data_IF_752120788599
#
_entry.id   IF_752120788599
#
_cell.length_a   1.000
_cell.length_b   1.000
_cell.length_c   1.000
_cell.angle_alpha   90.00
_cell.angle_beta   90.00
_cell.angle_gamma   90.00
#
_symmetry.space_group_name_H-M   'P 1'
#
loop_
_entity.id
_entity.type
_entity.pdbx_description
1 polymer ?
#
# COMPACT_ATOMS: atom_id res chain seq x y z
N UNK A 1 31.51 -9.71 -60.46
CA UNK A 1 32.07 -9.13 -59.12
C UNK A 1 31.52 -9.66 -57.77
N UNK A 2 32.34 -10.27 -57.14
CA UNK A 2 31.44 -10.66 -55.90
C UNK A 2 31.46 -9.40 -54.86
N UNK A 3 30.64 -8.97 -54.63
CA UNK A 3 30.31 -7.62 -53.31
C UNK A 3 30.85 -8.42 -52.37
N UNK A 4 31.88 -7.46 -51.89
CA UNK A 4 32.46 -7.63 -50.78
C UNK A 4 31.40 -6.79 -49.75
N UNK A 5 31.44 -8.25 -48.51
CA UNK A 5 30.54 -8.35 -47.27
C UNK A 5 30.58 -7.30 -46.91
N UNK A 6 31.70 -6.28 -46.90
CA UNK A 6 32.49 -5.46 -45.83
C UNK A 6 31.72 -3.68 -46.41
N UNK A 7 31.23 -3.76 -47.18
CA UNK A 7 30.41 -2.54 -47.64
C UNK A 7 28.48 -2.48 -47.44
N UNK A 8 28.27 -2.51 -46.26
CA UNK A 8 27.02 -2.23 -45.04
C UNK A 8 27.06 -0.97 -45.38
N UNK A 9 27.30 0.21 -45.57
CA UNK A 9 27.07 1.35 -45.08
C UNK A 9 27.54 2.38 -46.58
N UNK A 10 26.68 3.26 -47.06
CA UNK A 10 26.87 3.96 -48.56
C UNK A 10 27.67 5.17 -47.76
N UNK A 11 27.72 5.81 -46.52
CA UNK A 11 28.49 7.13 -46.32
C UNK A 11 29.11 7.40 -44.67
N UNK A 12 29.97 8.26 -44.31
CA UNK A 12 30.22 8.30 -42.73
C UNK A 12 29.33 8.12 -42.06
N UNK A 13 28.15 9.09 -42.57
CA UNK A 13 27.05 8.89 -41.47
C UNK A 13 26.10 8.20 -40.98
N UNK A 14 25.97 6.88 -42.33
CA UNK A 14 25.46 5.47 -41.99
C UNK A 14 26.29 4.64 -40.91
N UNK A 15 27.70 5.19 -41.11
CA UNK A 15 28.79 4.32 -40.25
C UNK A 15 28.79 5.10 -39.05
N UNK A 16 28.19 6.01 -38.93
CA UNK A 16 28.16 6.71 -37.89
C UNK A 16 27.22 6.32 -36.81
N UNK A 17 26.22 6.25 -37.62
CA UNK A 17 24.54 5.82 -36.94
C UNK A 17 24.61 4.21 -36.57
N UNK A 18 25.77 3.54 -37.43
CA UNK A 18 26.11 2.19 -37.20
C UNK A 18 26.72 2.06 -35.65
N UNK A 19 27.72 2.86 -36.00
CA UNK A 19 28.73 2.69 -34.55
C UNK A 19 28.03 3.25 -33.33
N UNK A 20 26.89 3.91 -33.41
CA UNK A 20 26.19 4.90 -32.32
C UNK A 20 24.72 3.50 -32.02
N UNK A 21 24.89 2.75 -32.88
CA UNK A 21 23.45 1.71 -32.64
C UNK A 21 24.34 0.54 -32.12
N UNK A 22 25.32 0.19 -32.59
CA UNK A 22 26.54 -1.06 -32.04
C UNK A 22 26.53 -0.81 -30.11
N UNK A 23 27.42 0.42 -30.01
CA UNK A 23 27.67 0.54 -29.05
C UNK A 23 26.71 1.06 -27.75
N UNK A 24 25.34 1.03 -28.29
CA UNK A 24 23.86 1.23 -27.94
C UNK A 24 23.86 -0.04 -26.83
N UNK A 25 23.88 -1.06 -28.26
CA UNK A 25 23.60 -2.65 -28.25
C UNK A 25 24.80 -3.22 -27.11
N UNK A 26 25.77 -3.35 -27.36
CA UNK A 26 26.66 -3.54 -26.31
C UNK A 26 26.48 -2.50 -25.10
N UNK A 27 26.55 -1.25 -24.76
CA UNK A 27 26.16 -0.66 -23.60
C UNK A 27 25.00 -1.06 -22.67
N UNK A 28 23.60 -1.73 -23.52
CA UNK A 28 22.50 -2.34 -22.64
C UNK A 28 22.83 -3.67 -22.31
N UNK A 29 23.79 -4.75 -22.69
CA UNK A 29 24.19 -6.09 -22.61
C UNK A 29 25.30 -5.52 -21.64
N UNK A 30 25.66 -4.50 -21.72
CA UNK A 30 26.99 -4.84 -20.22
C UNK A 30 26.40 -3.99 -19.28
N UNK A 31 24.98 -3.72 -18.89
CA UNK A 31 24.15 -3.36 -17.81
C UNK A 31 24.05 -4.39 -17.23
N UNK A 32 24.72 -4.44 -16.34
CA UNK A 32 24.99 -5.32 -15.11
C UNK A 32 23.80 -5.57 -14.24
N UNK A 33 22.67 -6.61 -14.46
CA UNK A 33 21.89 -6.66 -13.76
C UNK A 33 21.93 -5.57 -12.65
N UNK A 34 21.01 -4.68 -12.46
CA UNK A 34 20.90 -4.40 -10.47
C UNK A 34 20.71 -5.37 -9.76
N UNK A 35 21.24 -5.52 -8.40
CA UNK A 35 21.46 -6.27 -7.70
C UNK A 35 19.84 -6.04 -7.04
N UNK A 36 19.15 -7.19 -6.50
CA UNK A 36 17.98 -7.12 -5.87
C UNK A 36 17.72 -6.33 -4.76
N UNK A 37 16.78 -4.92 -4.84
CA UNK A 37 16.76 -4.34 -3.68
C UNK A 37 16.07 -4.98 -2.13
N UNK A 38 17.16 -5.84 -1.38
CA UNK A 38 16.61 -6.87 -0.87
C UNK A 38 15.87 -5.88 0.50
N UNK A 39 16.44 -5.13 0.82
CA UNK A 39 15.97 -4.02 1.57
C UNK A 39 14.83 -3.21 1.18
N UNK A 40 13.92 -3.08 0.42
CA UNK A 40 12.88 -2.69 -0.06
C UNK A 40 12.10 -3.51 0.50
N UNK A 41 10.74 -2.51 1.31
CA UNK A 41 9.80 -3.12 2.37
C UNK A 41 8.94 -3.90 1.84
N UNK A 42 8.89 -3.68 0.08
CA UNK A 42 7.76 -4.71 -0.38
C UNK A 42 8.51 -5.83 -0.01
N UNK A 43 9.80 -5.82 -0.85
CA UNK A 43 10.41 -7.29 -0.89
C UNK A 43 10.58 -8.09 0.62
N UNK A 44 10.65 -6.77 1.72
CA UNK A 44 10.55 -7.72 3.07
C UNK A 44 9.13 -8.17 3.08
N UNK A 45 7.98 -7.90 3.33
CA UNK A 45 7.15 -8.45 3.22
C UNK A 45 6.66 -9.59 2.88
N UNK A 46 7.00 -9.80 1.19
CA UNK A 46 7.40 -11.14 0.84
C UNK A 46 8.35 -11.85 1.31
N UNK A 47 9.60 -11.76 1.57
CA UNK A 47 10.22 -12.76 2.49
C UNK A 47 9.77 -13.21 3.90
N UNK A 48 8.89 -12.10 4.43
CA UNK A 48 8.23 -12.98 5.90
C UNK A 48 7.16 -13.68 5.60
N UNK A 49 6.32 -13.16 4.92
CA UNK A 49 5.08 -14.43 4.74
C UNK A 49 5.85 -15.45 4.35
N UNK A 50 6.61 -15.61 3.11
CA UNK A 50 7.30 -16.60 2.47
C UNK A 50 8.12 -17.43 4.04
N UNK A 51 8.72 -16.84 4.61
CA UNK A 51 9.35 -17.64 5.78
C UNK A 51 7.87 -18.01 6.83
N UNK A 52 7.18 -17.29 7.11
CA UNK A 52 5.90 -17.50 8.03
C UNK A 52 5.35 -19.33 7.62
N UNK A 53 5.02 -19.03 6.34
CA UNK A 53 4.54 -20.46 5.76
C UNK A 53 5.75 -21.73 5.57
N UNK A 54 6.74 -21.43 6.01
CA UNK A 54 7.93 -22.09 5.95
C UNK A 54 8.13 -22.40 4.15
N UNK A 55 7.73 -21.93 2.62
CA UNK A 55 7.79 -21.61 1.95
C UNK A 55 7.60 -21.44 0.85
N UNK A 56 7.86 -21.07 -0.08
CA UNK A 56 7.77 -19.95 -1.01
C UNK A 56 6.50 -20.20 -2.00
N UNK A 57 6.30 -21.46 -1.80
CA UNK A 57 4.81 -22.03 -3.02
C UNK A 57 3.94 -21.31 -3.02
N UNK A 58 3.27 -20.58 -1.56
CA UNK A 58 2.34 -19.74 -1.27
C UNK A 58 2.54 -18.84 -2.30
N UNK A 59 3.27 -18.58 -3.13
CA UNK A 59 3.64 -17.07 -3.91
C UNK A 59 3.42 -17.55 -5.93
N UNK A 60 3.33 -19.15 -5.67
CA UNK A 60 3.24 -20.34 -6.79
C UNK A 60 1.60 -20.43 -8.33
N UNK A 61 2.20 -19.50 -8.99
CA UNK A 61 0.82 -18.78 -10.29
C UNK A 61 0.48 -17.79 -9.93
N UNK A 62 1.10 -16.85 -9.06
CA UNK A 62 0.84 -15.29 -9.00
C UNK A 62 1.23 -14.96 -10.41
N UNK A 63 0.65 -14.00 -10.72
CA UNK A 63 0.55 -13.03 -11.72
C UNK A 63 1.79 -11.99 -11.89
N UNK A 64 2.17 -10.80 -12.66
CA UNK A 64 2.57 -9.77 -12.35
C UNK A 64 1.56 -8.92 -12.01
N UNK A 65 0.76 -8.20 -12.91
CA UNK A 65 -0.19 -7.62 -12.14
C UNK A 65 -0.70 -7.90 -10.93
N UNK A 66 -0.82 -9.40 -10.24
CA UNK A 66 -1.41 -9.67 -8.56
C UNK A 66 -0.16 -9.27 -7.90
N UNK A 67 1.07 -9.29 -8.49
CA UNK A 67 2.35 -8.79 -7.65
C UNK A 67 2.25 -6.95 -7.72
N UNK A 68 1.51 -6.33 -8.42
CA UNK A 68 1.62 -5.15 -8.74
C UNK A 68 0.56 -4.88 -7.68
N UNK A 69 -0.49 -5.47 -7.84
CA UNK A 69 -2.04 -5.39 -6.38
C UNK A 69 -1.61 -5.49 -4.83
N UNK A 70 -0.41 -6.53 -4.84
CA UNK A 70 -0.03 -6.96 -3.55
C UNK A 70 0.62 -5.48 -3.15
N UNK A 71 1.51 -4.97 -3.96
CA UNK A 71 2.64 -3.66 -3.48
C UNK A 71 1.56 -2.61 -3.87
N UNK A 72 0.43 -2.44 -4.65
CA UNK A 72 -0.45 -1.06 -3.97
C UNK A 72 -1.28 -1.69 -2.60
N UNK A 73 -2.11 -2.56 -2.34
CA UNK A 73 -1.98 -3.26 -0.90
C UNK A 73 -1.19 -2.51 0.41
N UNK A 74 0.34 -3.03 -0.10
CA UNK A 74 1.50 -2.91 0.84
C UNK A 74 0.82 -1.42 1.41
N UNK A 75 1.15 -0.18 0.10
CA UNK A 75 0.89 0.92 0.50
C UNK A 75 -0.10 1.37 1.24
N UNK A 76 -1.37 1.18 0.54
CA UNK A 76 -2.47 1.23 1.18
C UNK A 76 -2.43 0.91 3.03
N UNK A 77 -1.83 -0.47 3.36
CA UNK A 77 -1.39 -0.90 4.56
C UNK A 77 -0.73 -0.02 5.59
N UNK A 78 0.64 0.62 4.89
CA UNK A 78 1.41 1.46 5.33
C UNK A 78 0.85 3.02 5.67
N UNK A 79 -0.21 3.35 4.49
CA UNK A 79 -0.28 4.91 4.51
C UNK A 79 -1.56 4.51 6.06
N UNK A 80 -2.53 3.10 6.09
CA UNK A 80 -3.10 3.05 7.35
C UNK A 80 -2.66 3.05 8.47
N UNK A 81 -1.51 2.48 8.75
CA UNK A 81 -0.54 2.49 10.07
C UNK A 81 -0.03 3.87 9.69
N UNK A 82 -0.03 5.04 9.17
CA UNK A 82 0.65 6.79 9.00
C UNK A 82 1.90 6.50 8.86
N UNK A 83 2.51 5.41 8.56
CA UNK A 83 4.00 5.52 8.47
C UNK A 83 4.76 5.64 9.70
N UNK A 84 4.06 5.44 10.60
CA UNK A 84 4.54 5.73 11.99
C UNK A 84 4.86 4.44 12.98
N UNK A 85 5.85 4.70 13.73
CA UNK A 85 6.15 3.30 14.75
C UNK A 85 5.71 3.13 15.38
N UNK A 86 5.29 4.20 16.01
CA UNK A 86 3.58 4.60 17.06
C UNK A 86 2.63 3.62 16.99
N UNK A 87 2.18 3.65 15.56
CA UNK A 87 0.95 3.14 14.63
C UNK A 87 1.41 1.79 13.92
N UNK A 88 2.54 1.05 14.05
CA UNK A 88 3.15 0.18 12.98
C UNK A 88 2.51 -1.02 14.14
N UNK A 89 1.80 -2.00 12.91
CA UNK A 89 1.47 -2.89 13.20
C UNK A 89 -0.05 -2.74 13.63
N UNK A 90 -1.12 -1.44 13.37
CA UNK A 90 -2.71 -1.46 13.70
C UNK A 90 -3.37 -1.79 12.62
N UNK A 91 -2.31 -1.99 11.22
CA UNK A 91 -3.41 -2.56 10.46
C UNK A 91 -2.12 -4.08 9.76
N UNK A 92 -2.75 -4.90 9.34
CA UNK A 92 -1.65 -6.06 8.87
C UNK A 92 -2.48 -6.58 8.26
N UNK A 93 -1.70 -7.34 6.76
CA UNK A 93 -2.13 -8.37 5.93
C UNK A 93 -2.75 -9.38 6.90
N UNK A 94 -3.65 -9.54 6.41
CA UNK A 94 -4.97 -10.81 7.40
C UNK A 94 -5.01 -11.99 5.67
N UNK A 95 -5.19 -13.30 6.44
CA UNK A 95 -5.26 -14.21 5.09
C UNK A 95 -6.97 -15.20 5.38
N UNK A 96 -7.76 -14.78 4.23
CA UNK A 96 -8.93 -15.49 4.19
C UNK A 96 -9.19 -16.92 4.62
N UNK A 97 -8.26 -17.49 3.70
CA UNK A 97 -7.57 -18.72 4.02
C UNK A 97 -6.33 -18.83 4.56
N UNK A 98 -6.14 -18.99 6.06
CA UNK A 98 -5.20 -19.35 7.27
C UNK A 98 -4.09 -20.07 6.07
N UNK A 99 -3.01 -18.88 6.88
CA UNK A 99 -1.65 -19.44 5.98
C UNK A 99 -1.02 -20.72 7.30
N UNK A 100 -1.22 -21.61 8.55
CA UNK A 100 -1.03 -22.13 9.18
C UNK A 100 -2.32 -23.28 9.44
N UNK A 101 -3.51 -23.18 8.37
CA UNK A 101 -4.60 -24.39 8.58
C UNK A 101 -3.86 -25.42 8.39
N UNK A 102 -4.83 -26.60 8.85
CA UNK A 102 -4.66 -27.75 8.62
C UNK A 102 -6.27 -28.23 7.71
N UNK A 103 -5.84 -29.50 6.81
CA UNK A 103 -4.78 -29.40 6.12
C UNK A 103 -4.03 -28.59 5.06
N UNK A 104 -4.24 -27.97 4.84
CA UNK A 104 -3.87 -26.52 4.02
C UNK A 104 -3.19 -25.47 3.81
N UNK A 105 -2.46 -24.84 3.06
CA UNK A 105 -1.86 -23.35 3.50
C UNK A 105 -2.24 -22.56 2.50
N UNK A 106 -2.49 -21.23 3.26
CA UNK A 106 -3.38 -20.12 2.25
C UNK A 106 -1.78 -19.69 1.46
N UNK A 107 -2.64 -19.51 -0.23
CA UNK A 107 -1.66 -18.68 -0.44
C UNK A 107 -1.70 -17.31 -0.24
N UNK A 108 -0.62 -16.65 -0.59
CA UNK A 108 -0.20 -15.19 -0.44
C UNK A 108 -0.18 -14.06 -1.77
N UNK A 109 -2.07 -14.06 -2.28
CA UNK A 109 -2.35 -13.76 -3.18
C UNK A 109 -3.26 -12.52 -3.00
N UNK A 110 -3.39 -11.67 -3.56
CA UNK A 110 -4.98 -10.72 -3.68
C UNK A 110 -6.04 -10.65 -2.88
N UNK A 111 -6.48 -12.09 -3.97
CA UNK A 111 -7.84 -12.42 -3.42
C UNK A 111 -7.91 -13.86 -1.78
N UNK A 112 -6.37 -13.58 -1.77
CA UNK A 112 -6.61 -14.71 -0.64
C UNK A 112 -6.59 -13.49 0.62
N UNK A 113 -5.94 -12.29 0.93
CA UNK A 113 -5.87 -10.99 1.76
C UNK A 113 -6.76 -10.06 1.58
N UNK A 114 -6.82 -9.69 2.76
CA UNK A 114 -7.62 -8.48 3.67
C UNK A 114 -6.17 -7.62 4.16
N UNK A 115 -6.47 -6.41 4.22
CA UNK A 115 -5.55 -5.76 5.10
C UNK A 115 -7.07 -5.01 6.08
N UNK A 116 -6.47 -5.65 7.64
CA UNK A 116 -7.66 -5.30 8.67
C UNK A 116 -6.66 -4.86 9.59
N UNK A 117 -7.23 -4.56 10.78
CA UNK A 117 -6.96 -4.07 12.33
C UNK A 117 -6.43 -5.65 12.95
N UNK A 118 -5.06 -5.35 13.68
CA UNK A 118 -4.21 -6.25 13.91
C UNK A 118 -5.22 -6.94 15.21
N UNK A 119 -5.84 -6.25 15.87
CA UNK A 119 -6.72 -6.78 17.03
C UNK A 119 -7.75 -7.92 16.45
N UNK A 120 -8.60 -7.45 15.34
CA UNK A 120 -9.63 -8.38 14.78
C UNK A 120 -8.82 -9.90 14.07
N UNK A 121 -7.82 -9.18 13.62
CA UNK A 121 -6.83 -10.40 13.19
C UNK A 121 -6.59 -11.54 14.09
N UNK A 122 -6.35 -11.20 15.44
CA UNK A 122 -5.39 -11.67 16.63
C UNK A 122 -6.79 -12.33 17.19
N UNK A 123 -8.07 -12.09 17.29
CA UNK A 123 -9.51 -12.64 17.38
C UNK A 123 -10.33 -13.44 16.54
N UNK A 124 -9.80 -13.31 15.29
CA UNK A 124 -10.41 -14.43 14.14
C UNK A 124 -9.36 -14.73 14.12
N UNK A 125 -8.04 -15.53 14.79
CA UNK A 125 -6.97 -16.39 14.67
C UNK A 125 -6.89 -16.87 13.27
N UNK A 126 -7.23 -18.60 13.45
CA UNK A 126 -6.64 -19.20 12.10
C UNK A 126 -8.41 -19.82 11.90
N UNK A 127 -9.31 -19.29 12.44
CA UNK A 127 -10.75 -19.80 11.49
C UNK A 127 -11.09 -19.51 10.32
N UNK A 128 -11.42 -20.39 9.42
CA UNK A 128 -11.96 -20.18 8.19
C UNK A 128 -13.79 -19.85 8.23
N UNK A 129 -13.63 -18.93 7.23
CA UNK A 129 -15.44 -18.56 7.39
C UNK A 129 -15.68 -19.04 5.69
N UNK A 130 -14.90 -18.96 5.06
CA UNK A 130 -15.13 -19.52 3.84
C UNK A 130 -14.31 -18.96 2.44
N UNK A 131 -14.28 -19.33 1.15
CA UNK A 131 -13.73 -18.68 0.36
C UNK A 131 -12.18 -18.93 0.80
N UNK A 132 -11.18 -18.15 -0.33
CA UNK A 132 -9.65 -17.65 -0.31
C UNK A 132 -9.21 -18.74 -1.05
N UNK A 133 -7.88 -18.57 -0.98
CA UNK A 133 -7.00 -19.27 -1.83
C UNK A 133 -5.60 -20.21 -1.16
N UNK A 134 -5.81 -21.62 -1.54
CA UNK A 134 -4.33 -22.23 -0.46
C UNK A 134 -4.55 -23.49 -1.97
N UNK A 135 -3.21 -24.01 -0.85
CA UNK A 135 -2.58 -25.09 -1.24
C UNK A 135 -2.77 -26.54 -0.36
N UNK A 136 -2.59 -27.20 -1.12
CA UNK A 136 -2.82 -28.96 -0.12
C UNK A 136 -1.72 -28.94 0.41
N UNK A 137 -1.74 -29.59 1.92
CA UNK A 137 -0.08 -29.85 2.06
C UNK A 137 0.32 -30.40 1.37
N UNK A 138 -0.50 -31.82 0.96
CA UNK A 138 0.32 -33.30 0.13
C UNK A 138 0.87 -31.98 -1.38
N UNK A 139 0.19 -31.46 -1.81
CA UNK A 139 1.07 -30.31 -3.15
C UNK A 139 2.26 -29.67 -2.68
N UNK A 140 2.41 -29.61 -1.37
CA UNK A 140 3.76 -28.97 -1.50
C UNK A 140 5.30 -29.60 -1.30
N UNK A 141 5.96 -28.99 -2.59
CA UNK A 141 7.02 -29.74 -3.06
C UNK A 141 7.75 -29.08 -2.07
N UNK A 142 9.05 -30.20 -1.74
CA UNK A 142 10.05 -30.10 -0.70
C UNK A 142 11.03 -28.86 -1.41
N UNK A 143 11.15 -29.31 -3.08
CA UNK A 143 11.77 -27.65 -4.40
C UNK A 143 11.63 -26.41 -3.42
N UNK A 144 10.53 -25.96 -2.93
CA UNK A 144 9.61 -25.16 -2.30
C UNK A 144 9.92 -24.65 -0.66
N UNK A 145 10.33 -25.75 0.02
CA UNK A 145 10.41 -24.72 1.46
C UNK A 145 12.01 -23.82 1.60
N UNK A 146 11.64 -23.70 3.17
CA UNK A 146 12.62 -22.77 3.28
C UNK A 146 13.28 -23.53 3.93
N UNK A 147 14.64 -23.39 3.92
CA UNK A 147 15.74 -23.86 5.12
C UNK A 147 16.10 -22.87 6.12
N UNK A 148 16.62 -23.45 7.03
CA UNK A 148 16.85 -22.28 8.08
C UNK A 148 18.35 -21.29 7.90
N UNK A 149 18.83 -22.13 6.97
CA UNK A 149 20.27 -21.67 6.24
C UNK A 149 20.52 -20.63 5.83
N UNK A 150 19.05 -20.51 5.09
CA UNK A 150 18.99 -19.64 3.90
C UNK A 150 19.06 -18.21 4.45
N UNK A 151 19.74 -17.26 3.66
CA UNK A 151 19.70 -16.30 3.68
C UNK A 151 18.35 -15.30 2.82
N UNK A 152 18.10 -13.98 3.11
CA UNK A 152 17.07 -13.17 2.43
C UNK A 152 16.98 -13.49 1.02
N UNK A 153 18.45 -12.56 0.36
CA UNK A 153 18.77 -13.15 -1.14
C UNK A 153 18.33 -14.81 -1.64
N UNK A 154 19.12 -15.82 -0.78
CA UNK A 154 18.57 -16.84 -1.44
C UNK A 154 16.74 -16.77 -1.19
N UNK A 155 16.10 -16.94 -0.41
CA UNK A 155 14.47 -17.06 -0.53
C UNK A 155 13.81 -16.32 -1.42
N UNK A 156 14.59 -14.82 -1.69
CA UNK A 156 13.68 -14.03 -2.81
C UNK A 156 14.39 -14.70 -4.16
N UNK A 157 15.84 -15.41 -4.44
CA UNK A 157 15.55 -16.16 -5.94
C UNK A 157 15.29 -17.51 -6.02
N UNK A 158 14.67 -18.31 -4.68
CA UNK A 158 13.71 -19.22 -4.60
C UNK A 158 12.34 -18.96 -5.22
N UNK A 159 12.15 -17.66 -4.49
CA UNK A 159 10.92 -17.14 -4.87
C UNK A 159 10.34 -16.80 -6.38
N UNK A 160 11.43 -16.10 -6.60
CA UNK A 160 11.50 -15.85 -8.67
C UNK A 160 11.51 -16.77 -9.25
N UNK A 161 12.31 -18.12 -9.11
CA UNK A 161 12.12 -19.50 -9.62
C UNK A 161 11.11 -20.09 -9.38
N UNK A 162 10.17 -19.83 -8.16
CA UNK A 162 8.85 -20.43 -8.09
C UNK A 162 7.66 -19.58 -9.11
N UNK A 163 8.05 -18.11 -8.80
CA UNK A 163 6.64 -17.60 -9.47
C UNK A 163 7.45 -17.55 -11.29
N UNK A 164 8.51 -17.15 -11.30
CA UNK A 164 9.04 -17.76 -12.45
C UNK A 164 9.88 -16.02 -13.37
N UNK A 165 11.00 -16.37 -13.86
CA UNK A 165 11.70 -15.16 -14.14
C UNK A 165 10.89 -14.16 -15.12
N UNK A 166 10.38 -14.52 -16.15
CA UNK A 166 9.50 -13.54 -16.94
C UNK A 166 8.53 -12.98 -16.27
N UNK A 167 7.80 -13.54 -15.07
CA UNK A 167 6.55 -12.53 -14.39
C UNK A 167 7.30 -11.96 -13.55
N UNK A 168 8.43 -11.85 -12.71
CA UNK A 168 9.22 -11.05 -11.68
C UNK A 168 9.40 -10.01 -12.99
N UNK A 169 10.32 -10.43 -14.06
CA UNK A 169 11.21 -9.26 -14.95
C UNK A 169 9.54 -8.38 -15.19
N UNK A 170 8.73 -8.75 -15.40
CA UNK A 170 7.80 -7.73 -15.79
C UNK A 170 6.91 -6.88 -14.42
N UNK A 171 7.31 -7.71 -13.33
CA UNK A 171 6.67 -6.71 -12.01
C UNK A 171 7.61 -5.70 -11.79
N UNK A 172 8.68 -6.36 -11.82
CA UNK A 172 10.05 -5.33 -11.20
C UNK A 172 10.21 -4.10 -12.44
N UNK A 173 9.96 -4.09 -13.87
CA UNK A 173 9.64 -3.22 -14.54
C UNK A 173 8.79 -2.16 -14.35
N UNK A 174 7.96 -2.18 -14.40
CA UNK A 174 7.02 -1.29 -13.68
C UNK A 174 7.00 -1.13 -12.16
N UNK A 175 7.23 -1.63 -11.24
CA UNK A 175 7.37 -1.55 -9.89
C UNK A 175 8.21 -0.54 -9.40
N UNK A 176 9.82 -0.55 -10.36
CA UNK A 176 10.65 0.12 -10.55
C UNK A 176 11.20 0.32 -8.49
N UNK A 177 11.21 -1.10 -8.28
CA UNK A 177 11.94 -1.18 -6.70
C UNK A 177 12.82 -0.68 -6.33
N UNK A 178 13.34 0.52 -5.30
CA UNK A 178 13.95 0.99 -4.90
C UNK A 178 14.73 0.14 -3.28
N UNK A 179 15.57 0.59 -2.72
CA UNK A 179 16.64 -0.03 -2.09
C UNK A 179 15.77 1.05 -0.76
N UNK A 180 15.68 0.60 0.31
CA UNK A 180 15.19 1.18 1.88
C UNK A 180 15.93 2.56 1.88
N UNK A 181 14.99 3.57 2.09
CA UNK A 181 15.47 5.25 2.56
C UNK A 181 16.77 4.75 3.44
N UNK A 182 16.97 4.20 4.36
CA UNK A 182 18.10 3.89 5.18
C UNK A 182 19.14 3.41 4.61
N UNK A 183 19.16 1.95 3.30
CA UNK A 183 19.78 1.71 2.14
C UNK A 183 20.47 2.54 1.63
N UNK A 184 19.71 3.33 1.15
CA UNK A 184 20.18 4.27 0.18
C UNK A 184 20.88 5.53 0.63
N UNK A 185 20.58 5.72 1.78
CA UNK A 185 21.74 6.59 2.42
C UNK A 185 23.30 6.37 3.16
N UNK A 186 22.78 5.14 3.36
CA UNK A 186 24.12 4.09 3.75
C UNK A 186 25.02 3.83 2.23
N UNK A 187 24.67 3.77 1.58
CA UNK A 187 25.15 3.52 0.18
C UNK A 187 25.83 4.75 -0.29
N UNK A 188 25.12 5.93 0.15
CA UNK A 188 25.61 7.21 -0.59
C UNK A 188 26.41 7.64 0.34
N UNK A 189 26.41 7.87 1.83
CA UNK A 189 27.28 7.93 2.60
C UNK A 189 28.41 7.26 2.53
N UNK A 190 28.46 5.92 2.07
CA UNK A 190 29.92 5.10 2.10
C UNK A 190 30.90 5.53 0.76
N UNK A 191 30.09 5.95 -0.34
CA UNK A 191 31.04 6.64 -1.44
C UNK A 191 31.10 8.04 -1.04
N UNK A 192 30.57 8.59 -0.31
CA UNK A 192 31.20 10.23 0.20
C UNK A 192 32.14 10.43 1.02
N UNK A 193 32.14 9.22 1.95
CA UNK A 193 32.86 9.30 3.16
C UNK A 193 34.51 8.83 2.78
N UNK A 194 35.29 9.44 2.73
CA UNK A 194 37.03 8.78 2.77
C UNK A 194 37.36 8.08 4.29
N UNK A 195 37.17 6.80 4.70
CA UNK A 195 38.15 6.32 5.99
C UNK A 195 39.33 6.59 5.98
N UNK A 196 40.43 7.12 4.79
CA UNK A 196 41.57 7.89 5.39
C UNK A 196 41.69 8.99 5.92
N UNK A 197 40.43 10.18 5.55
CA UNK A 197 40.29 11.40 5.91
C UNK A 197 39.80 11.18 7.36
N UNK A 198 40.68 12.18 8.17
CA UNK A 198 41.01 12.39 9.98
C UNK A 198 39.08 13.14 10.13
N UNK A 199 39.12 14.41 9.32
CA UNK A 199 37.82 14.75 9.34
C UNK A 199 36.86 14.05 9.39
N UNK A 200 36.81 13.17 8.08
CA UNK A 200 35.48 12.05 8.68
C UNK A 200 35.52 11.11 9.59
N UNK A 201 35.71 11.06 10.57
CA UNK A 201 36.04 10.29 11.44
C UNK A 201 34.58 9.98 12.63
N UNK A 202 34.19 11.47 13.04
CA UNK A 202 33.28 11.70 13.22
C UNK A 202 31.85 10.50 12.51
N UNK A 203 31.65 11.15 11.40
CA UNK A 203 30.70 10.75 10.57
C UNK A 203 30.79 9.12 10.17
N UNK A 204 31.97 8.76 10.26
CA UNK A 204 32.41 7.31 9.67
C UNK A 204 31.74 5.93 11.29
N UNK A 205 31.85 6.87 12.22
CA UNK A 205 31.67 6.65 13.72
C UNK A 205 29.65 6.43 13.73
N UNK A 206 29.03 7.28 13.20
CA UNK A 206 27.63 7.37 12.57
C UNK A 206 27.17 6.39 12.22
N UNK A 207 28.12 6.29 10.89
CA UNK A 207 27.94 5.26 9.68
C UNK A 207 28.09 3.68 9.99
N UNK A 208 28.87 3.49 10.41
CA UNK A 208 29.24 1.90 11.17
C UNK A 208 28.70 1.30 12.57
N UNK A 209 28.11 2.58 12.94
CA UNK A 209 27.09 2.33 14.42
C UNK A 209 25.55 1.98 13.58
N UNK A 210 25.51 0.24 13.71
CA UNK A 210 24.28 -0.30 13.20
C UNK A 210 22.81 -0.32 13.35
N UNK A 211 23.10 0.41 14.82
CA UNK A 211 22.07 0.99 15.63
C UNK A 211 21.06 2.67 15.19
N UNK A 212 21.92 3.18 14.21
CA UNK A 212 21.98 4.46 13.87
C UNK A 212 20.54 4.42 13.09
N UNK A 213 19.91 5.30 13.20
CA UNK A 213 17.84 5.63 12.79
C UNK A 213 18.33 6.40 11.10
N UNK A 214 17.03 6.24 11.09
CA UNK A 214 17.04 6.02 9.50
C UNK A 214 17.21 7.91 9.74
N UNK A 215 16.27 8.83 10.45
CA UNK A 215 16.41 10.31 10.70
C UNK A 215 17.88 10.72 11.20
N UNK A 216 18.71 10.17 11.71
CA UNK A 216 20.26 10.25 12.52
C UNK A 216 20.75 10.25 10.65
N UNK A 217 20.95 9.00 9.53
CA UNK A 217 21.61 8.42 8.77
C UNK A 217 20.86 10.20 7.32
N UNK A 218 19.55 10.17 7.22
CA UNK A 218 19.25 11.25 6.63
C UNK A 218 20.32 13.10 6.88
N UNK A 219 20.25 12.97 7.87
CA UNK A 219 20.56 14.64 9.12
C UNK A 219 22.24 14.39 8.83
N UNK A 220 22.79 13.56 8.78
CA UNK A 220 24.66 13.13 8.37
C UNK A 220 24.45 13.13 6.80
N UNK A 221 23.47 12.82 5.99
CA UNK A 221 23.84 13.01 4.61
C UNK A 221 23.34 14.46 4.12
N UNK A 222 22.55 15.05 4.89
CA UNK A 222 22.61 16.72 4.55
C UNK A 222 23.67 16.91 4.95
N UNK A 223 23.94 17.45 5.99
CA UNK A 223 25.20 17.63 6.59
C UNK A 223 26.65 17.54 5.52
N UNK A 224 26.76 15.75 5.04
CA UNK A 224 27.83 15.58 4.12
C UNK A 224 28.00 16.43 2.55
N UNK A 225 26.64 16.52 2.39
CA UNK A 225 26.10 16.78 0.54
C UNK A 225 25.90 18.31 0.68
N UNK A 226 25.51 18.97 2.28
CA UNK A 226 24.81 20.53 2.22
C UNK A 226 23.57 20.61 1.64
N UNK A 227 22.82 19.55 0.99
CA UNK A 227 21.66 19.29 0.40
C UNK A 227 20.65 18.44 1.11
N UNK A 228 19.51 19.24 1.47
CA UNK A 228 18.33 19.13 2.15
C UNK A 228 17.84 17.88 1.77
N UNK A 229 17.38 16.61 2.82
CA UNK A 229 16.60 15.51 1.83
C UNK A 229 15.36 15.90 2.04
N UNK A 230 14.64 15.56 0.63
CA UNK A 230 13.61 15.86 0.72
C UNK A 230 12.11 15.20 1.15
N UNK A 231 11.57 14.77 2.21
CA UNK A 231 10.40 13.90 2.08
C UNK A 231 9.14 14.47 2.18
N UNK A 232 8.15 13.58 1.32
CA UNK A 232 6.70 14.37 1.30
C UNK A 232 6.11 13.81 2.53
N UNK A 233 4.89 15.04 2.68
CA UNK A 233 3.89 14.72 3.45
C UNK A 233 3.15 13.40 3.12
N UNK A 234 3.10 12.45 3.89
CA UNK A 234 2.81 11.14 3.70
C UNK A 234 0.84 10.71 3.89
N UNK A 235 0.09 11.18 3.26
CA UNK A 235 -1.50 10.83 3.60
C UNK A 235 -1.58 9.85 4.34
N UNK A 236 -2.24 10.09 5.66
CA UNK A 236 -2.70 9.31 6.54
C UNK A 236 -4.29 8.92 5.81
N UNK A 237 -4.65 7.41 6.58
CA UNK A 237 -6.07 6.87 5.64
C UNK A 237 -6.46 6.53 7.26
N UNK A 238 -8.13 6.92 7.20
CA UNK A 238 -9.27 6.69 8.09
C UNK A 238 -9.18 5.22 8.28
N UNK A 239 -10.02 4.18 9.21
CA UNK A 239 -10.03 3.14 9.06
C UNK A 239 -11.47 3.14 8.28
N UNK A 240 -12.49 4.08 8.13
CA UNK A 240 -13.70 4.02 6.84
C UNK A 240 -12.90 3.76 5.39
N UNK A 241 -12.07 4.66 5.24
CA UNK A 241 -11.09 4.78 4.05
C UNK A 241 -10.57 3.16 3.44
N UNK A 242 -9.71 2.70 4.54
CA UNK A 242 -9.33 1.53 4.85
C UNK A 242 -10.43 0.40 4.18
N UNK A 243 -11.26 0.28 4.65
CA UNK A 243 -12.71 -0.81 4.54
C UNK A 243 -12.82 -0.35 2.86
N UNK A 244 -13.47 0.80 2.93
CA UNK A 244 -13.55 1.35 1.33
C UNK A 244 -12.50 0.68 0.31
N UNK A 245 -11.54 0.87 0.79
CA UNK A 245 -10.57 0.50 -0.30
C UNK A 245 -9.89 -0.85 -0.29
N UNK A 246 -10.54 -2.06 0.62
CA UNK A 246 -10.42 -3.32 1.08
C UNK A 246 -11.34 -4.12 0.15
N UNK A 247 -12.93 -3.48 0.25
CA UNK A 247 -13.98 -3.85 -0.32
C UNK A 247 -14.43 -3.64 -1.58
N UNK A 248 -13.47 -2.72 -1.96
CA UNK A 248 -13.84 -1.86 -3.27
C UNK A 248 -12.52 -3.12 -4.27
N UNK A 249 -11.75 -3.33 -3.65
CA UNK A 249 -10.50 -4.50 -4.42
C UNK A 249 -11.27 -5.82 -3.98
N UNK A 250 -11.50 -6.59 -3.19
CA UNK A 250 -12.26 -7.28 -3.04
C UNK A 250 -13.71 -8.05 -3.67
N UNK A 251 -14.41 -6.97 -4.09
CA UNK A 251 -15.57 -6.96 -4.52
C UNK A 251 -15.26 -7.45 -6.51
N UNK A 252 -13.45 -7.13 -6.58
CA UNK A 252 -13.68 -7.61 -8.04
C UNK A 252 -13.69 -9.22 -8.32
N UNK A 253 -12.91 -9.76 -7.15
CA UNK A 253 -12.65 -11.56 -7.10
C UNK A 253 -14.03 -11.65 -6.40
N UNK A 254 -14.84 -11.33 -5.70
CA UNK A 254 -16.09 -11.44 -4.53
C UNK A 254 -17.38 -10.45 -5.09
N UNK A 255 -18.28 -10.46 -6.42
CA UNK A 255 -19.09 -9.81 -6.99
C UNK A 255 -20.26 -9.82 -5.66
N UNK A 256 -20.59 -10.61 -5.04
CA UNK A 256 -21.49 -10.81 -3.10
C UNK A 256 -21.54 -9.67 -2.25
N UNK A 257 -20.18 -8.78 -2.48
CA UNK A 257 -19.51 -7.90 -1.49
C UNK A 257 -20.33 -6.69 -2.70
N UNK A 258 -21.02 -6.59 -3.36
CA UNK A 258 -21.77 -4.94 -3.59
C UNK A 258 -22.65 -4.39 -3.13
N UNK A 259 -23.54 -5.30 -2.50
CA UNK A 259 -24.35 -4.36 -1.57
C UNK A 259 -23.58 -3.45 -0.79
N UNK A 260 -22.04 -4.29 0.30
CA UNK A 260 -21.76 -3.52 1.56
C UNK A 260 -20.89 -2.54 0.67
N UNK A 261 -20.00 -2.72 -0.59
CA UNK A 261 -19.42 -1.67 -0.84
C UNK A 261 -20.22 -0.65 -1.63
N UNK A 262 -21.16 -0.37 -1.74
CA UNK A 262 -22.39 0.61 -1.78
C UNK A 262 -22.76 1.41 -0.82
N UNK A 263 -22.73 0.34 -0.24
CA UNK A 263 -23.56 0.73 1.44
C UNK A 263 -21.89 1.99 2.49
N UNK A 264 -20.79 1.34 2.24
CA UNK A 264 -19.78 1.68 2.71
C UNK A 264 -19.55 3.01 1.93
N UNK A 265 -19.77 3.02 0.56
CA UNK A 265 -19.21 4.31 -0.15
C UNK A 265 -20.27 5.33 0.11
N UNK A 266 -21.57 5.04 0.42
CA UNK A 266 -22.78 6.43 0.85
C UNK A 266 -22.20 6.59 2.01
N UNK A 267 -21.94 6.22 3.04
CA UNK A 267 -21.39 5.97 4.42
C UNK A 267 -19.94 7.40 4.33
N UNK A 268 -19.04 6.82 3.85
CA UNK A 268 -17.54 7.23 3.49
C UNK A 268 -17.96 8.86 2.78
N UNK A 269 -19.02 8.65 1.80
CA UNK A 269 -19.00 10.33 1.04
C UNK A 269 -19.65 10.85 2.02
N UNK A 270 -20.86 10.67 2.67
CA UNK A 270 -21.35 11.42 3.72
C UNK A 270 -20.59 12.02 5.07
N UNK A 271 -19.62 11.15 5.66
CA UNK A 271 -18.69 11.25 6.73
C UNK A 271 -17.49 12.26 6.36
N UNK A 272 -17.09 12.52 5.25
CA UNK A 272 -16.42 13.55 4.59
C UNK A 272 -16.88 14.81 5.07
N UNK A 273 -18.23 15.04 5.30
CA UNK A 273 -18.81 16.72 5.39
C UNK A 273 -18.81 16.77 7.01
N UNK A 274 -18.34 15.73 7.74
CA UNK A 274 -18.42 15.62 9.06
C UNK A 274 -17.08 16.29 10.05
N UNK A 275 -16.21 15.69 9.67
CA UNK A 275 -15.13 15.57 10.19
C UNK A 275 -14.46 13.73 9.73
N UNK A 276 -14.08 13.60 8.96
CA UNK A 276 -13.57 12.02 8.40
C UNK A 276 -12.77 11.54 9.39
N UNK A 277 -11.95 12.10 10.15
CA UNK A 277 -11.17 11.52 11.60
C UNK A 277 -11.83 11.10 12.74
N UNK A 278 -13.07 11.34 12.84
CA UNK A 278 -13.94 11.11 13.92
C UNK A 278 -14.75 10.17 13.78
N UNK A 279 -15.03 9.64 12.55
CA UNK A 279 -16.14 8.48 12.21
C UNK A 279 -15.43 7.51 12.52
N UNK A 280 -16.12 6.84 13.81
CA UNK A 280 -15.19 5.98 14.09
C UNK A 280 -16.68 4.29 13.80
N UNK A 281 -16.35 3.34 13.08
CA UNK A 281 -16.89 2.15 12.56
C UNK A 281 -17.85 1.57 13.71
N UNK A 282 -16.85 1.51 14.82
CA UNK A 282 -17.07 0.95 16.08
C UNK A 282 -17.21 -0.91 15.97
N UNK A 283 -17.71 -1.10 16.71
CA UNK A 283 -18.47 -2.81 16.73
C UNK A 283 -18.48 -3.55 14.91
N UNK A 284 -19.53 -2.25 14.23
CA UNK A 284 -19.39 -2.58 12.99
C UNK A 284 -18.12 -3.03 12.27
N UNK A 285 -16.69 -2.95 12.35
CA UNK A 285 -15.88 -3.00 11.74
C UNK A 285 -15.47 -4.48 11.96
N UNK A 286 -15.81 -5.06 13.21
CA UNK A 286 -16.00 -6.43 13.27
C UNK A 286 -16.25 -7.57 12.49
N UNK A 287 -17.94 -6.82 12.20
CA UNK A 287 -18.77 -7.46 11.25
C UNK A 287 -18.66 -7.45 9.25
N UNK A 288 -17.80 -6.17 9.00
CA UNK A 288 -17.47 -5.64 7.94
C UNK A 288 -16.00 -7.12 8.27
N UNK A 289 -15.45 -6.67 8.66
CA UNK A 289 -14.05 -7.56 8.87
C UNK A 289 -14.23 -9.24 8.72
N UNK A 290 -15.39 -9.66 9.14
CA UNK A 290 -15.36 -11.35 8.81
C UNK A 290 -16.20 -11.34 7.80
N UNK A 291 -17.00 -10.23 6.97
CA UNK A 291 -17.16 -10.69 5.37
C UNK A 291 -16.51 -10.94 4.65
N UNK A 292 -15.39 -9.80 4.64
CA UNK A 292 -14.35 -9.51 4.34
C UNK A 292 -13.32 -10.92 4.13
N UNK A 293 -13.72 -11.72 5.27
CA UNK A 293 -13.17 -12.81 5.51
C UNK A 293 -13.48 -14.11 5.44
N UNK A 294 -14.36 -13.84 4.05
CA UNK A 294 -15.50 -15.00 3.33
C UNK A 294 -17.23 -14.99 4.36
N UNK A 295 -17.43 -14.90 5.40
CA UNK A 295 -18.84 -14.70 5.60
C UNK A 295 -19.50 -14.16 5.10
N UNK A 296 -21.01 -14.69 4.57
CA UNK A 296 -22.26 -14.44 3.62
C UNK A 296 -22.73 -12.54 4.21
N UNK A 297 -22.38 -12.63 2.90
CA UNK A 297 -23.59 -10.85 2.92
C UNK A 297 -24.52 -10.88 3.52
N UNK A 298 -24.95 -10.16 4.61
CA UNK A 298 -26.19 -10.27 5.29
C UNK A 298 -26.46 -8.65 4.72
N UNK A 299 -28.06 -8.34 3.42
CA UNK A 299 -28.47 -7.59 2.95
C UNK A 299 -29.03 -6.49 4.13
N UNK A 300 -29.75 -7.42 5.41
CA UNK A 300 -30.77 -6.44 6.21
C UNK A 300 -29.60 -5.99 7.01
N UNK A 301 -28.91 -6.35 7.48
CA UNK A 301 -27.73 -5.94 8.05
C UNK A 301 -26.54 -4.63 7.53
N UNK A 302 -26.54 -4.56 6.40
CA UNK A 302 -25.88 -3.48 5.29
C UNK A 302 -26.96 -2.43 5.37
N UNK A 303 -27.81 -2.54 5.12
CA UNK A 303 -29.02 -1.19 5.36
C UNK A 303 -29.53 -1.07 6.73
N UNK A 304 -29.20 -1.80 7.40
CA UNK A 304 -29.17 -0.86 9.16
C UNK A 304 -28.23 -0.41 9.77
N UNK A 305 -26.84 -1.24 9.47
CA UNK A 305 -25.42 -0.29 9.17
C UNK A 305 -25.55 1.34 8.42
N UNK A 306 -25.80 1.03 7.78
CA UNK A 306 -26.47 2.32 6.53
C UNK A 306 -26.96 3.39 7.21
N UNK A 307 -28.24 2.76 7.60
CA UNK A 307 -28.96 4.01 8.04
C UNK A 307 -28.34 3.87 9.81
N UNK A 308 -28.17 3.57 10.42
CA UNK A 308 -26.99 3.81 11.63
C UNK A 308 -26.35 4.86 11.50
N UNK A 309 -25.53 4.74 10.54
CA UNK A 309 -23.83 5.36 10.22
C UNK A 309 -24.66 6.37 9.54
N UNK A 310 -25.79 6.74 9.02
CA UNK A 310 -26.17 8.51 8.10
C UNK A 310 -26.79 9.01 9.48
N UNK A 311 -27.95 8.08 10.65
CA UNK A 311 -28.58 8.82 11.81
C UNK A 311 -27.17 9.52 12.48
N UNK A 312 -26.33 8.90 13.21
CA UNK A 312 -24.88 9.27 13.54
C UNK A 312 -24.19 10.77 12.73
N UNK A 313 -24.03 10.49 11.54
CA UNK A 313 -23.64 11.65 11.03
C UNK A 313 -24.56 12.63 10.41
N UNK A 314 -25.76 12.81 10.95
CA UNK A 314 -26.92 14.08 10.59
C UNK A 314 -26.73 14.18 12.52
N UNK A 315 -27.28 13.47 13.44
CA UNK A 315 -26.63 13.89 14.42
C UNK A 315 -25.71 15.29 14.95
N UNK A 316 -24.35 14.72 14.40
CA UNK A 316 -23.19 15.22 14.16
C UNK A 316 -23.25 16.85 13.34
N UNK A 317 -24.16 16.63 12.58
CA UNK A 317 -24.35 18.10 11.78
C UNK A 317 -25.45 18.65 12.21
N UNK A 318 -26.36 18.19 12.91
CA UNK A 318 -27.38 19.06 13.73
C UNK A 318 -26.16 19.77 15.09
N UNK A 319 -25.65 19.30 15.84
CA UNK A 319 -24.33 19.37 16.79
C UNK A 319 -23.55 20.99 15.94
N UNK A 320 -23.07 20.70 14.58
CA UNK A 320 -22.30 21.57 13.94
C UNK A 320 -24.00 22.81 13.26
N UNK A 321 -24.89 22.79 13.06
CA UNK A 321 -25.78 23.90 12.84
C UNK A 321 -25.40 24.78 14.02
N UNK A 322 -25.89 23.82 15.77
CA UNK A 322 -26.16 24.85 16.44
C UNK A 322 -24.41 25.89 16.72
N UNK A 323 -23.57 25.34 16.18
CA UNK A 323 -22.20 26.08 16.18
C UNK A 323 -22.24 27.38 15.31
N UNK A 324 -23.05 27.27 13.94
CA UNK A 324 -22.61 27.68 13.35
C UNK A 324 -24.00 29.09 13.32
N UNK A 325 -24.82 28.97 13.92
CA UNK A 325 -25.80 29.66 14.60
C UNK A 325 -25.69 30.54 15.56
N UNK A 326 -24.56 30.36 15.79
CA UNK A 326 -24.32 31.15 16.72
C UNK A 326 -23.15 32.07 16.39
N UNK A 327 -22.59 32.09 15.02
CA UNK A 327 -22.09 32.80 14.69
C UNK A 327 -22.38 33.95 13.63
N UNK A 328 -22.39 34.96 13.40
CA UNK A 328 -22.64 36.05 12.33
C UNK A 328 -23.30 35.34 11.34
N UNK A 329 -24.51 35.28 10.46
CA UNK A 329 -24.77 34.94 9.09
C UNK A 329 -23.86 35.45 8.46
N UNK A 330 -23.23 37.04 8.34
CA UNK A 330 -22.50 37.25 7.32
C UNK A 330 -21.12 36.71 7.21
N UNK A 331 -20.83 35.67 7.67
CA UNK A 331 -19.56 34.92 7.36
C UNK A 331 -19.48 34.22 6.56
N UNK A 332 -20.77 33.55 6.06
CA UNK A 332 -20.93 32.88 4.76
C UNK A 332 -21.74 33.44 3.64
N UNK A 333 -21.08 33.01 2.60
CA UNK A 333 -21.85 33.52 1.29
C UNK A 333 -23.60 33.12 1.20
N UNK A 334 -24.25 33.90 0.76
CA UNK A 334 -25.19 33.30 0.28
C UNK A 334 -25.46 31.54 -0.51
N UNK A 335 -24.84 30.92 -1.06
CA UNK A 335 -24.60 30.12 -2.22
C UNK A 335 -24.16 29.08 -1.32
N UNK A 336 -23.36 29.54 0.06
CA UNK A 336 -22.63 28.54 0.87
C UNK A 336 -23.57 28.22 1.69
N UNK A 337 -24.40 28.79 2.58
CA UNK A 337 -25.56 28.70 3.30
C UNK A 337 -27.06 27.76 2.56
N UNK A 338 -27.18 28.29 1.23
CA UNK A 338 -27.84 27.28 -0.19
C UNK A 338 -27.67 25.86 -0.04
N UNK A 339 -26.02 25.44 -0.03
CA UNK A 339 -25.83 24.56 -0.34
C UNK A 339 -25.73 23.47 0.88
N UNK A 340 -25.46 24.29 1.99
CA UNK A 340 -25.36 23.45 3.44
C UNK A 340 -27.20 22.86 3.93
N UNK A 341 -27.85 24.07 3.69
CA UNK A 341 -29.65 23.58 3.45
C UNK A 341 -29.53 22.74 2.58
N UNK A 342 -29.04 22.29 1.85
CA UNK A 342 -29.48 21.08 0.67
C UNK A 342 -29.20 19.83 1.47
N UNK A 343 -27.81 20.04 1.86
CA UNK A 343 -27.34 18.76 2.34
C UNK A 343 -28.30 18.19 3.53
N UNK A 344 -28.60 19.43 4.50
CA UNK A 344 -29.39 18.62 5.77
C UNK A 344 -30.84 18.42 5.35
N UNK A 345 -31.15 19.01 4.28
CA UNK A 345 -32.45 18.49 3.82
C UNK A 345 -32.37 16.81 3.27
N UNK A 346 -30.93 16.89 2.55
CA UNK A 346 -30.98 15.24 1.74
C UNK A 346 -30.49 14.50 2.90
N UNK A 347 -29.58 14.81 4.07
CA UNK A 347 -29.99 13.68 5.01
C UNK A 347 -31.22 13.30 5.79
N UNK A 348 -32.03 14.29 6.46
CA UNK A 348 -33.07 14.44 6.89
C UNK A 348 -34.19 13.75 5.97
N UNK A 349 -34.17 13.47 4.58
CA UNK A 349 -34.93 12.77 3.93
C UNK A 349 -34.37 11.04 3.37
N UNK A 350 -33.46 10.80 3.52
CA UNK A 350 -32.94 9.93 3.10
C UNK A 350 -32.50 9.24 1.55
N UNK A 351 -32.76 10.42 1.26
CA UNK A 351 -32.51 11.08 -0.42
C UNK A 351 -31.14 10.58 -0.43
N UNK A 352 -30.17 9.39 -1.49
CA UNK A 352 -29.22 9.02 -1.57
C UNK A 352 -28.40 9.58 -2.88
N UNK A 353 -28.97 10.48 -3.50
CA UNK A 353 -28.78 10.90 -5.13
C UNK A 353 -27.62 12.10 -4.94
N UNK A 354 -27.57 13.18 -4.26
CA UNK A 354 -27.37 14.31 -4.45
C UNK A 354 -26.39 14.75 -3.22
N UNK A 355 -24.64 14.91 -3.79
CA UNK A 355 -23.59 14.88 -2.98
C UNK A 355 -22.89 16.13 -3.82
N UNK A 356 -23.18 17.62 -2.78
CA UNK A 356 -22.70 19.10 -3.37
C UNK A 356 -21.26 18.61 -3.15
N UNK A 357 -20.24 19.52 -3.87
CA UNK A 357 -18.83 20.07 -3.68
C UNK A 357 -18.79 21.19 -2.14
N UNK A 358 -18.66 20.73 -1.23
CA UNK A 358 -18.15 21.26 -0.09
C UNK A 358 -16.63 21.51 0.53
N UNK A 359 -15.70 21.27 -0.25
CA UNK A 359 -14.35 21.91 -0.56
C UNK A 359 -14.06 22.83 -0.06
N UNK A 360 -14.39 24.03 0.17
CA UNK A 360 -14.82 25.28 0.55
C UNK A 360 -14.99 25.37 2.30
N UNK A 361 -15.72 24.40 3.21
CA UNK A 361 -15.96 23.83 4.82
C UNK A 361 -14.27 23.58 4.97
N UNK A 362 -13.93 22.98 4.14
CA UNK A 362 -12.57 22.44 4.72
C UNK A 362 -11.96 23.74 4.74
N UNK A 363 -11.72 24.69 4.04
CA UNK A 363 -10.75 25.77 4.14
C UNK A 363 -11.11 26.71 4.68
N UNK A 364 -12.60 26.35 5.53
CA UNK A 364 -13.44 27.75 6.44
C UNK A 364 -12.97 27.41 7.50
N UNK A 365 -12.79 26.10 7.90
CA UNK A 365 -13.31 25.44 9.55
C UNK A 365 -10.93 25.38 9.48
N UNK A 366 -10.59 25.42 8.75
CA UNK A 366 -8.97 25.50 8.79
C UNK A 366 -7.95 26.57 9.37
N UNK A 367 -8.37 28.06 8.52
CA UNK A 367 -8.02 29.07 8.24
C UNK A 367 -8.28 29.95 9.45
N UNK A 368 -9.26 29.07 10.83
CA UNK A 368 -9.57 29.55 12.19
C UNK A 368 -9.07 28.93 13.45
N UNK A 369 -8.54 27.52 13.09
CA UNK A 369 -8.08 27.16 14.04
C UNK A 369 -6.49 27.24 14.17
N UNK A 370 -6.17 28.20 13.90
CA UNK A 370 -4.56 29.41 13.60
C UNK A 370 -4.89 30.30 14.33
#
# INVERSE_FOLDING_TARGET
MPCHRSVMTCSEDCKRVRRNKSAKSVSQKCRKAKPLPISNAFIQLLLRHAKQAGTVQIFQFITAPQLLELREMHKVQQAANAWSRDSFGLYQFCHVYPVKGQPFVGKFTPANLVIGRAELNYEHGSQWLGGGEFIQRNDKSVRWDIANWMTDLDIMNLLIECIGQSVWAEFAKVAKLAPSKRQSCIETLTKLLDRGNTDHREWLNVLDNPRTSTPELSALLEAVTGKQVFSFPRRHMTPMEVVVAETQRLSAYRPELSPLLKGLEQVEQMSRYVDCDSFDLGADEAYIFSVLHGRDVNVDWVEGFVHDALSRIADKVETFDRIVMLRPLDYFSPEQLADYHAVVAAVGSGASSYVPDYTWLDRALVEQAF
#
